data_IF_108551631194
#
_entry.id   IF_108551631194
#
_cell.length_a   1.000
_cell.length_b   1.000
_cell.length_c   1.000
_cell.angle_alpha   90.00
_cell.angle_beta   90.00
_cell.angle_gamma   90.00
#
_symmetry.space_group_name_H-M   'P 1'
#
loop_
_entity.id
_entity.type
_entity.pdbx_description
1 polymer ?
#
# COMPACT_ATOMS: atom_id res chain seq x y z
N UNK A 1 0.78 24.90 1.59
CA UNK A 1 1.85 23.96 1.34
C UNK A 1 2.71 23.82 1.04
N UNK A 2 3.15 24.69 -0.38
CA UNK A 2 4.02 24.89 -0.90
C UNK A 2 5.52 25.27 -0.11
N UNK A 3 5.02 26.91 0.55
CA UNK A 3 5.84 27.62 1.17
C UNK A 3 6.35 27.14 2.80
N UNK A 4 5.33 25.98 3.05
CA UNK A 4 5.89 25.07 4.62
C UNK A 4 6.81 24.06 4.04
N UNK A 5 6.28 23.66 2.71
CA UNK A 5 6.97 22.62 2.28
C UNK A 5 8.31 22.96 1.76
N UNK A 6 8.97 24.11 1.61
CA UNK A 6 10.37 24.80 1.70
C UNK A 6 10.82 25.29 2.65
N UNK A 7 10.06 25.58 3.84
CA UNK A 7 10.83 25.92 5.01
C UNK A 7 11.18 24.77 5.49
N UNK A 8 10.24 23.81 5.56
CA UNK A 8 10.38 22.47 6.56
C UNK A 8 11.87 21.96 5.72
N UNK A 9 12.28 21.72 4.42
CA UNK A 9 13.55 21.15 3.40
C UNK A 9 14.70 22.11 3.96
N UNK A 10 14.49 23.63 4.41
CA UNK A 10 15.61 24.27 4.98
C UNK A 10 15.99 24.37 6.08
N UNK A 11 15.63 23.86 7.28
CA UNK A 11 15.32 23.65 8.84
C UNK A 11 15.69 22.26 8.87
N UNK A 12 16.91 21.76 9.22
CA UNK A 12 17.53 20.76 9.69
C UNK A 12 16.99 19.71 10.95
N UNK A 13 16.59 20.26 11.89
CA UNK A 13 15.78 20.17 12.96
C UNK A 13 14.56 19.40 12.55
N UNK A 14 13.59 20.22 11.89
CA UNK A 14 12.53 20.12 11.42
C UNK A 14 12.33 18.78 10.18
N UNK A 15 13.69 18.83 9.81
CA UNK A 15 13.69 17.51 8.45
C UNK A 15 14.17 16.64 9.45
N UNK A 16 14.59 16.63 10.48
CA UNK A 16 15.12 15.52 11.24
C UNK A 16 13.38 14.87 11.67
N UNK A 17 13.18 15.58 12.27
CA UNK A 17 11.64 15.56 13.22
C UNK A 17 10.99 14.73 13.00
N UNK A 18 10.62 15.38 11.42
CA UNK A 18 9.36 15.10 10.33
C UNK A 18 9.56 13.98 9.73
N UNK A 19 11.14 13.11 9.34
CA UNK A 19 11.90 12.28 8.36
C UNK A 19 10.93 12.39 7.28
N UNK A 20 10.15 11.09 6.91
CA UNK A 20 9.92 10.98 5.36
C UNK A 20 8.37 11.61 4.93
N UNK A 21 7.36 11.58 6.32
CA UNK A 21 6.22 11.86 6.33
C UNK A 21 6.22 13.89 6.08
N UNK A 22 7.41 14.68 5.78
CA UNK A 22 7.47 16.15 6.41
C UNK A 22 6.62 16.48 5.20
N UNK A 23 6.44 16.13 4.24
CA UNK A 23 5.78 17.02 2.93
C UNK A 23 4.04 16.67 3.35
N UNK A 24 3.52 15.43 4.07
CA UNK A 24 2.70 14.79 4.42
C UNK A 24 2.20 16.51 5.77
N UNK A 25 2.61 16.13 6.20
CA UNK A 25 2.91 17.63 7.59
C UNK A 25 2.95 18.87 6.63
N UNK A 26 3.21 19.04 5.49
CA UNK A 26 3.04 20.31 5.22
C UNK A 26 2.03 20.92 4.45
N UNK A 27 1.46 19.34 3.82
CA UNK A 27 0.39 19.61 3.14
C UNK A 27 -1.37 19.64 3.75
N UNK A 28 -0.93 19.08 5.18
CA UNK A 28 -1.88 19.00 6.18
C UNK A 28 -1.96 20.53 7.06
N UNK A 29 -0.94 20.79 7.26
CA UNK A 29 -1.09 22.33 8.25
C UNK A 29 -1.12 23.44 7.01
N UNK A 30 -0.65 23.22 5.98
CA UNK A 30 -1.61 24.03 4.82
C UNK A 30 -2.89 24.31 4.47
N UNK A 31 -3.43 22.43 4.42
CA UNK A 31 -4.86 22.47 4.35
C UNK A 31 -5.67 23.39 5.71
N UNK A 32 -5.33 22.99 6.69
CA UNK A 32 -5.91 23.32 7.79
C UNK A 32 -5.88 25.12 8.28
N UNK A 33 -4.89 25.50 7.43
CA UNK A 33 -4.10 27.08 7.39
C UNK A 33 -5.32 27.89 6.16
N UNK A 34 -5.53 27.16 5.51
CA UNK A 34 -6.84 27.59 4.92
C UNK A 34 -8.22 27.15 4.63
N UNK A 35 -8.32 26.57 5.86
CA UNK A 35 -9.79 26.18 6.43
C UNK A 35 -10.36 24.96 5.51
N UNK A 36 -9.75 24.23 4.90
CA UNK A 36 -9.78 23.08 4.20
C UNK A 36 -10.89 22.38 5.03
N UNK A 37 -12.31 21.93 4.82
CA UNK A 37 -12.90 20.51 5.13
C UNK A 37 -12.85 19.45 4.47
N UNK A 38 -12.55 17.95 5.20
CA UNK A 38 -12.23 17.10 4.86
C UNK A 38 -13.14 16.15 4.94
N UNK A 39 -14.19 15.77 4.12
CA UNK A 39 -14.94 14.66 4.51
C UNK A 39 -13.92 13.43 4.14
N UNK A 40 -14.09 12.97 5.87
CA UNK A 40 -12.37 11.44 5.78
C UNK A 40 -13.75 10.47 6.42
N UNK A 41 -14.68 10.10 6.08
CA UNK A 41 -15.36 9.03 5.93
C UNK A 41 -14.34 7.68 6.13
N UNK A 42 -14.13 6.43 7.18
CA UNK A 42 -13.42 5.41 7.37
C UNK A 42 -14.16 4.17 6.32
N UNK A 43 -13.06 3.24 5.93
CA UNK A 43 -13.84 2.04 5.36
C UNK A 43 -14.94 1.27 6.51
N UNK A 44 -15.67 1.16 5.81
CA UNK A 44 -15.88 0.81 4.03
C UNK A 44 -16.48 1.93 3.57
N UNK A 45 -16.98 3.03 4.39
CA UNK A 45 -17.26 4.29 3.60
C UNK A 45 -16.36 4.57 2.96
N UNK A 46 -14.90 5.05 3.11
CA UNK A 46 -14.49 5.58 1.90
C UNK A 46 -14.32 5.21 0.97
N UNK A 47 -14.20 6.46 -0.35
CA UNK A 47 -14.65 6.45 -1.28
C UNK A 47 -13.35 6.36 -2.25
N UNK A 48 -12.21 6.76 -1.81
CA UNK A 48 -10.91 7.02 -2.67
C UNK A 48 -10.32 6.53 -2.83
N UNK A 49 -10.23 5.33 -1.00
CA UNK A 49 -8.67 4.50 -1.14
C UNK A 49 -9.51 2.78 -0.25
N UNK A 50 -8.92 1.82 -0.44
CA UNK A 50 -8.83 1.09 0.57
C UNK A 50 -7.42 0.88 0.75
N UNK A 51 -7.15 0.32 1.86
CA UNK A 51 -5.38 0.11 2.16
C UNK A 51 -5.15 -1.25 2.82
N UNK A 52 -5.47 -2.27 1.98
CA UNK A 52 -4.67 -3.43 2.38
C UNK A 52 -3.19 -3.24 2.98
N UNK A 53 -2.17 -4.04 3.92
CA UNK A 53 -3.25 -4.53 4.69
C UNK A 53 -3.89 -4.37 5.91
N UNK A 54 -4.13 -3.19 6.20
CA UNK A 54 -4.86 -2.36 7.27
C UNK A 54 -6.42 -2.56 7.57
N UNK A 55 -6.98 -2.33 6.36
CA UNK A 55 -8.04 -2.32 6.03
C UNK A 55 -8.84 -3.88 5.44
N UNK A 56 -9.54 -4.43 6.00
CA UNK A 56 -10.28 -5.51 5.74
C UNK A 56 -11.50 -5.79 4.81
N UNK A 57 -12.00 -4.21 4.55
CA UNK A 57 -13.80 -4.48 3.39
C UNK A 57 -12.96 -3.79 2.65
N UNK A 58 -13.25 -3.70 0.99
CA UNK A 58 -13.54 -2.96 -0.12
C UNK A 58 -14.15 -2.04 0.14
N UNK A 59 -15.58 -1.95 0.43
CA UNK A 59 -17.11 -0.87 0.89
C UNK A 59 -16.78 0.10 -0.59
N UNK A 60 -16.76 1.36 -0.60
CA UNK A 60 -17.02 2.20 -1.00
C UNK A 60 -16.06 2.47 -1.99
N UNK A 61 -14.40 1.96 -1.61
CA UNK A 61 -13.35 2.71 -2.75
C UNK A 61 -13.27 2.25 -3.97
N UNK A 62 -12.71 3.55 -4.71
CA UNK A 62 -13.06 3.64 -6.13
C UNK A 62 -11.24 2.62 -6.38
N UNK A 63 -10.44 2.49 -5.60
CA UNK A 63 -8.97 2.26 -6.05
C UNK A 63 -8.07 1.85 -4.76
N UNK A 64 -7.44 0.54 -4.89
CA UNK A 64 -6.71 -0.09 -3.77
C UNK A 64 -5.14 1.26 -3.83
N UNK A 65 -4.89 1.18 -2.39
CA UNK A 65 -3.98 2.07 -2.16
C UNK A 65 -2.88 1.40 -0.78
N UNK A 66 -1.81 0.63 -1.79
CA UNK A 66 -0.59 -0.59 -0.91
C UNK A 66 0.35 0.49 -0.37
N UNK A 67 0.70 0.75 1.13
CA UNK A 67 1.46 1.41 1.52
C UNK A 67 2.95 0.52 1.84
N UNK A 68 2.64 -0.54 2.44
CA UNK A 68 3.35 -1.18 3.22
C UNK A 68 3.51 -2.43 2.59
N UNK A 69 4.72 -3.59 2.88
CA UNK A 69 4.89 -5.01 2.27
C UNK A 69 4.35 -5.69 3.67
N UNK A 70 3.74 -6.69 2.91
CA UNK A 70 2.61 -7.67 3.54
C UNK A 70 3.52 -8.94 3.35
N UNK A 71 3.61 -9.68 4.75
CA UNK A 71 4.27 -10.68 4.52
C UNK A 71 3.07 -11.32 5.54
N UNK A 72 2.34 -12.40 5.12
CA UNK A 72 1.90 -14.06 5.64
C UNK A 72 2.43 -15.02 5.78
N UNK A 73 2.55 -15.06 7.46
CA UNK A 73 3.46 -16.19 8.17
C UNK A 73 2.44 -17.53 8.62
N UNK A 74 3.18 -18.52 8.94
CA UNK A 74 2.08 -20.09 10.23
C UNK A 74 2.65 -19.31 11.59
N UNK A 75 1.66 -18.91 11.98
CA UNK A 75 2.42 -18.77 13.69
C UNK A 75 3.22 -19.92 14.78
N UNK A 76 2.66 -21.50 14.19
CA UNK A 76 3.28 -22.46 14.74
C UNK A 76 4.53 -22.58 14.43
N UNK A 77 4.63 -22.61 13.10
CA UNK A 77 6.11 -22.83 12.72
C UNK A 77 7.30 -21.03 12.01
N UNK A 78 6.67 -20.36 12.16
CA UNK A 78 6.86 -18.89 12.05
C UNK A 78 7.40 -19.01 10.43
N UNK A 79 7.33 -19.94 9.48
CA UNK A 79 7.28 -19.95 8.37
C UNK A 79 6.48 -18.80 7.40
N UNK A 80 7.47 -18.22 6.77
CA UNK A 80 6.81 -17.04 5.76
C UNK A 80 5.69 -18.20 4.59
N UNK A 81 4.79 -18.12 4.18
CA UNK A 81 3.81 -18.17 3.41
C UNK A 81 3.65 -17.68 2.23
N UNK A 82 3.69 -16.39 2.16
CA UNK A 82 3.16 -15.45 1.10
C UNK A 82 4.01 -13.94 1.66
N UNK A 83 4.25 -13.54 0.37
CA UNK A 83 4.55 -11.72 0.56
C UNK A 83 4.29 -10.93 -0.60
N UNK A 84 3.81 -10.15 -0.73
CA UNK A 84 3.94 -8.85 -1.57
C UNK A 84 4.56 -8.14 -1.45
N UNK A 85 5.26 -7.11 -2.23
CA UNK A 85 5.78 -5.66 -1.69
C UNK A 85 6.23 -5.02 -3.21
N UNK A 86 5.56 -3.99 -3.79
CA UNK A 86 6.22 -3.65 -4.66
C UNK A 86 7.24 -3.04 -4.63
N UNK A 87 8.43 -2.84 -3.74
CA UNK A 87 9.59 -2.61 -4.20
C UNK A 87 10.45 -3.70 -5.05
N UNK A 88 9.79 -5.21 -4.41
CA UNK A 88 10.32 -6.30 -5.60
C UNK A 88 10.49 -6.22 -6.84
N UNK A 89 9.65 -5.39 -7.48
CA UNK A 89 9.19 -4.96 -8.98
C UNK A 89 10.17 -3.80 -9.72
N UNK A 90 11.08 -3.81 -8.63
CA UNK A 90 12.48 -2.64 -9.07
C UNK A 90 13.43 -2.81 -10.07
N UNK A 91 13.34 -4.46 -10.06
CA UNK A 91 14.32 -5.06 -11.22
C UNK A 91 14.58 -4.10 -12.47
N UNK A 92 15.42 -3.82 -13.54
CA UNK A 92 15.25 -3.06 -14.95
C UNK A 92 14.73 -4.32 -15.32
N UNK A 93 14.77 -5.35 -15.07
CA UNK A 93 14.40 -6.69 -15.95
C UNK A 93 13.24 -6.91 -15.94
N UNK A 94 12.25 -6.46 -14.69
CA UNK A 94 10.88 -6.95 -14.70
C UNK A 94 9.99 -5.84 -15.27
N UNK A 95 10.62 -4.52 -15.95
CA UNK A 95 9.03 -3.56 -16.27
C UNK A 95 9.20 -4.19 -18.24
N UNK A 96 10.33 -4.70 -18.72
CA UNK A 96 10.06 -5.46 -19.86
C UNK A 96 8.74 -6.41 -19.95
N UNK A 97 8.66 -7.19 -18.97
CA UNK A 97 7.49 -8.30 -18.53
C UNK A 97 7.43 -8.00 -17.54
N UNK A 98 6.14 -7.99 -16.88
CA UNK A 98 5.67 -7.93 -15.27
C UNK A 98 5.45 -9.30 -15.00
N UNK A 99 5.86 -10.45 -14.35
CA UNK A 99 4.82 -11.18 -14.10
C UNK A 99 3.65 -11.42 -13.24
N UNK A 100 3.26 -12.58 -13.21
CA UNK A 100 1.63 -12.41 -12.42
C UNK A 100 2.05 -12.69 -11.47
N UNK A 101 1.47 -11.95 -10.25
CA UNK A 101 1.64 -11.84 -8.56
C UNK A 101 1.07 -13.32 -8.58
N UNK A 102 1.63 -13.75 -7.65
CA UNK A 102 1.32 -15.09 -6.56
C UNK A 102 -0.04 -14.51 -5.83
N UNK A 103 -0.90 -15.50 -6.00
CA UNK A 103 -2.31 -15.18 -4.94
C UNK A 103 -1.99 -15.30 -3.18
N UNK A 104 -2.49 -14.86 -2.11
CA UNK A 104 -2.55 -14.85 -1.03
C UNK A 104 -2.38 -16.43 -0.53
N UNK A 105 -2.27 -17.02 0.23
CA UNK A 105 -2.52 -18.64 0.36
C UNK A 105 -4.34 -18.81 1.17
N UNK A 106 -4.52 -19.50 1.10
CA UNK A 106 -6.21 -20.03 1.24
C UNK A 106 -6.16 -19.68 3.30
N UNK A 107 -7.50 -19.64 3.32
CA UNK A 107 -7.07 -19.08 4.68
C UNK A 107 -7.31 -20.54 5.42
N UNK A 108 -6.52 -20.52 6.50
CA UNK A 108 -6.68 -21.20 7.91
C UNK A 108 -6.40 -20.65 9.11
N UNK A 109 -7.21 -21.30 10.24
CA UNK A 109 -6.64 -20.82 11.31
C UNK A 109 -4.85 -20.79 11.89
N UNK A 110 -4.43 -19.72 12.45
CA UNK A 110 -3.34 -19.84 13.04
C UNK A 110 -2.20 -19.03 11.70
N UNK A 111 -2.91 -18.06 10.63
CA UNK A 111 -2.24 -17.25 9.85
C UNK A 111 -2.12 -16.07 10.65
N UNK A 112 -1.07 -15.15 10.73
CA UNK A 112 -0.53 -14.11 11.36
C UNK A 112 0.41 -13.03 10.35
N UNK A 113 0.45 -11.91 10.56
CA UNK A 113 0.80 -10.93 9.52
C UNK A 113 2.50 -10.55 10.36
N UNK A 114 3.54 -10.04 9.16
CA UNK A 114 4.90 -9.66 10.25
C UNK A 114 4.74 -8.69 11.32
N UNK A 115 3.84 -8.46 12.17
CA UNK A 115 3.72 -7.41 13.32
C UNK A 115 2.69 -9.00 14.39
N UNK A 116 2.38 -9.37 13.90
CA UNK A 116 1.88 -10.79 14.85
C UNK A 116 0.56 -10.75 14.44
N UNK A 117 -0.44 -9.30 13.78
CA UNK A 117 -1.96 -9.74 13.91
C UNK A 117 -2.06 -10.54 13.41
N UNK A 118 -3.62 -10.87 13.47
CA UNK A 118 -3.89 -12.34 13.11
C UNK A 118 -4.70 -12.05 11.40
N UNK A 119 -4.53 -12.74 10.67
CA UNK A 119 -4.89 -13.17 9.41
C UNK A 119 -6.61 -13.39 9.42
N UNK A 120 -7.40 -12.74 8.94
CA UNK A 120 -9.08 -13.39 8.61
C UNK A 120 -9.34 -13.64 7.12
N UNK A 121 -10.49 -14.32 7.30
CA UNK A 121 -10.81 -14.24 5.97
C UNK A 121 -10.89 -12.61 4.88
N UNK A 122 -11.54 -11.89 5.76
CA UNK A 122 -11.85 -10.64 5.33
C UNK A 122 -10.69 -10.03 4.65
N UNK A 123 -9.04 -10.14 5.48
CA UNK A 123 -8.13 -9.81 5.22
C UNK A 123 -7.69 -10.55 3.69
N UNK A 124 -7.67 -11.37 4.14
CA UNK A 124 -7.48 -12.00 2.12
C UNK A 124 -8.46 -11.91 1.38
N UNK A 125 -9.85 -11.78 1.40
CA UNK A 125 -10.30 -11.14 0.43
C UNK A 125 -10.33 -10.16 -0.02
N UNK A 126 -9.89 -8.83 0.60
CA UNK A 126 -9.00 -7.83 0.35
C UNK A 126 -7.53 -7.66 -0.57
N UNK A 127 -6.99 -8.81 -0.08
CA UNK A 127 -5.94 -8.90 -0.59
C UNK A 127 -6.05 -9.52 -1.56
N UNK A 128 -6.54 -10.61 -2.32
CA UNK A 128 -7.15 -11.69 -2.99
C UNK A 128 -7.57 -10.45 -4.55
N UNK A 129 -8.65 -9.37 -3.62
CA UNK A 129 -9.61 -8.61 -4.96
C UNK A 129 -8.19 -7.49 -5.70
N UNK A 130 -6.95 -7.39 -4.24
CA UNK A 130 -6.05 -6.26 -4.89
C UNK A 130 -5.30 -7.34 -6.12
N UNK A 131 -4.77 -8.15 -5.86
CA UNK A 131 -4.52 -8.69 -6.70
C UNK A 131 -4.80 -9.48 -7.92
N UNK A 132 -5.93 -9.85 -7.89
CA UNK A 132 -6.43 -10.24 -8.91
C UNK A 132 -7.05 -9.14 -9.59
N UNK A 133 -7.42 -7.64 -9.38
CA UNK A 133 -7.17 -6.54 -10.10
C UNK A 133 -5.97 -6.52 -11.00
N UNK A 134 -4.54 -6.66 -10.53
CA UNK A 134 -3.44 -6.15 -10.91
C UNK A 134 -3.00 -7.32 -11.71
N UNK A 135 -3.54 -9.00 -11.75
CA UNK A 135 -3.15 -10.09 -12.71
C UNK A 135 -4.23 -10.28 -13.58
N UNK A 136 -5.55 -9.18 -13.54
CA UNK A 136 -6.30 -8.77 -14.86
C UNK A 136 -5.56 -7.53 -15.87
N UNK A 137 -5.00 -7.39 -15.43
CA UNK A 137 -4.35 -6.18 -16.46
C UNK A 137 -3.03 -6.61 -16.94
N UNK A 138 -2.39 -7.00 -16.36
CA UNK A 138 -0.62 -7.50 -16.29
C UNK A 138 -0.70 -8.23 -18.24
N UNK A 139 -1.77 -9.28 -18.53
CA UNK A 139 -1.26 -9.95 -20.01
C UNK A 139 -1.57 -9.01 -20.71
N UNK A 140 -2.32 -7.97 -20.65
CA UNK A 140 -2.76 -6.60 -21.68
C UNK A 140 -1.77 -5.87 -21.15
N UNK A 141 -0.95 -5.27 -20.81
CA UNK A 141 0.62 -4.62 -20.58
C UNK A 141 1.49 -4.78 -21.85
N UNK A 142 1.89 -3.49 -22.69
CA UNK A 142 2.74 -3.93 -23.37
C UNK A 142 3.91 -4.44 -23.12
N UNK A 143 4.75 -5.20 -23.68
CA UNK A 143 6.12 -5.74 -23.91
C UNK A 143 7.20 -4.49 -24.42
N UNK A 144 7.63 -4.11 -22.85
CA UNK A 144 8.54 -3.17 -23.06
C UNK A 144 9.83 -3.36 -23.75
N UNK A 145 10.71 -2.68 -24.51
CA UNK A 145 12.07 -2.95 -25.03
C UNK A 145 12.93 -2.32 -24.56
N UNK A 146 13.96 -3.06 -24.07
CA UNK A 146 15.31 -2.00 -23.77
C UNK A 146 15.80 -0.81 -24.82
N UNK A 147 15.83 0.19 -24.66
CA UNK A 147 16.10 0.90 -25.21
C UNK A 147 17.99 1.10 -25.00
N UNK A 148 18.33 0.76 -26.39
CA UNK A 148 19.97 0.67 -26.37
C UNK A 148 20.54 2.04 -26.25
#
# INVERSE_FOLDING_TARGET
WKRLAYHIEHHAETKQKLGWVREMYGWSIGAALQGVKFNLELPPRQKLIVQPPADREIGAAAMFHYTWGTVIKDKATDRKLWEFDKRTYTDAKLPLQVPLIPSPPKFRPGLVMQDGQPVDQKLLDVLNAMIDQMNSVIPALPRLKAVN
#
